data_IF_121333888755
#
_entry.id   IF_121333888755
#
_cell.length_a   1.000
_cell.length_b   1.000
_cell.length_c   1.000
_cell.angle_alpha   90.00
_cell.angle_beta   90.00
_cell.angle_gamma   90.00
#
_symmetry.space_group_name_H-M   'P 1'
#
loop_
_entity.id
_entity.type
_entity.pdbx_description
1 polymer ?
#
# COMPACT_ATOMS: atom_id res chain seq x y z
N UNK A 1 -2.85 12.41 6.32
CA UNK A 1 -3.24 11.35 5.61
C UNK A 1 -4.47 10.54 6.11
N UNK A 2 -4.98 10.75 7.58
CA UNK A 2 -6.37 10.15 8.30
C UNK A 2 -7.53 11.48 7.65
N UNK A 3 -7.27 12.15 7.49
CA UNK A 3 -8.51 12.89 7.04
C UNK A 3 -9.08 12.32 5.42
N UNK A 4 -8.31 11.94 4.84
CA UNK A 4 -7.84 11.43 3.89
C UNK A 4 -8.22 10.48 3.38
N UNK A 5 -8.39 9.02 4.80
CA UNK A 5 -8.75 8.07 4.89
C UNK A 5 -7.63 7.00 4.27
N UNK A 6 -6.16 7.46 4.01
CA UNK A 6 -5.78 6.59 3.79
C UNK A 6 -4.98 5.93 4.88
N UNK A 7 -5.12 6.01 6.28
CA UNK A 7 -5.39 5.11 7.60
C UNK A 7 -6.42 5.53 8.61
N UNK A 8 -6.74 4.29 9.03
CA UNK A 8 -7.96 4.15 9.70
C UNK A 8 -7.06 3.50 11.29
N UNK A 9 -7.83 3.95 12.43
CA UNK A 9 -7.05 3.62 13.87
C UNK A 9 -8.16 2.36 13.82
N UNK A 10 -7.49 1.22 13.99
CA UNK A 10 -7.81 -0.29 14.61
C UNK A 10 -7.22 -1.09 15.29
N UNK A 11 -7.48 -2.66 15.29
CA UNK A 11 -6.93 -3.07 16.13
C UNK A 11 -6.60 -4.69 15.27
N UNK A 12 -5.43 -5.58 15.18
CA UNK A 12 -5.34 -6.31 14.94
C UNK A 12 -5.42 -7.33 15.94
N UNK A 13 -5.91 -8.41 15.56
CA UNK A 13 -6.12 -9.53 16.58
C UNK A 13 -5.21 -10.37 16.76
N UNK A 14 -4.05 -10.43 16.20
CA UNK A 14 -3.20 -11.16 16.07
C UNK A 14 -3.50 -12.91 15.64
N UNK A 15 -2.12 -13.78 15.31
CA UNK A 15 -2.58 -15.30 15.18
C UNK A 15 -2.12 -16.02 16.56
N UNK A 16 -2.71 -17.04 16.86
CA UNK A 16 -2.30 -18.06 17.70
C UNK A 16 -1.28 -18.91 17.37
N UNK A 17 0.55 -18.93 17.78
CA UNK A 17 0.68 -20.22 17.66
C UNK A 17 1.66 -20.77 18.57
N UNK A 18 2.16 -22.05 18.79
CA UNK A 18 2.63 -22.86 19.44
C UNK A 18 3.84 -22.78 19.37
N UNK A 19 4.86 -22.13 20.12
CA UNK A 19 6.31 -22.28 20.47
C UNK A 19 6.53 -23.47 21.14
N UNK A 20 7.77 -23.96 20.81
CA UNK A 20 8.73 -24.93 21.77
C UNK A 20 9.31 -23.99 22.40
N UNK A 21 9.63 -24.71 24.12
CA UNK A 21 10.82 -24.42 24.82
C UNK A 21 11.61 -25.19 25.49
N UNK A 22 12.87 -25.25 24.83
CA UNK A 22 13.72 -26.12 25.73
C UNK A 22 14.69 -25.42 26.39
N UNK A 23 14.42 -25.68 27.64
CA UNK A 23 15.15 -25.80 28.81
C UNK A 23 16.31 -26.80 29.16
N UNK A 24 17.60 -26.41 29.05
CA UNK A 24 18.87 -27.77 29.77
C UNK A 24 18.48 -27.33 31.61
N UNK A 25 18.33 -28.45 31.68
CA UNK A 25 18.59 -28.50 33.75
C UNK A 25 19.49 -29.46 33.59
N UNK A 26 20.82 -29.31 34.00
CA UNK A 26 21.95 -30.13 34.45
C UNK A 26 22.07 -30.65 32.87
N UNK A 27 22.64 -32.18 32.58
CA UNK A 27 22.41 -32.83 31.39
C UNK A 27 21.64 -33.13 31.07
N UNK A 28 20.32 -32.56 31.53
CA UNK A 28 18.82 -33.12 30.53
C UNK A 28 18.44 -31.81 30.08
N UNK A 29 17.54 -31.71 28.82
CA UNK A 29 16.50 -31.21 28.09
C UNK A 29 14.91 -31.06 28.45
N UNK A 30 14.66 -30.17 29.22
CA UNK A 30 13.13 -30.42 29.64
C UNK A 30 12.19 -29.55 28.28
N UNK A 31 11.72 -30.15 26.86
CA UNK A 31 10.68 -29.59 26.28
C UNK A 31 9.21 -29.20 26.81
N UNK A 32 8.73 -28.15 26.39
CA UNK A 32 7.49 -27.69 26.87
C UNK A 32 7.12 -27.21 26.10
N UNK A 33 5.66 -26.96 25.60
CA UNK A 33 4.78 -26.10 24.34
C UNK A 33 4.14 -24.96 25.27
N UNK A 34 4.13 -23.81 24.67
CA UNK A 34 3.42 -22.61 25.09
C UNK A 34 2.53 -21.95 23.75
N UNK A 35 1.45 -21.96 24.30
CA UNK A 35 0.46 -21.27 23.23
C UNK A 35 0.79 -19.68 23.35
N UNK A 36 1.15 -19.02 22.00
CA UNK A 36 0.92 -17.34 22.86
C UNK A 36 0.74 -16.75 21.35
N UNK A 37 -0.11 -15.17 21.63
CA UNK A 37 -0.78 -14.60 20.56
C UNK A 37 0.21 -13.46 19.85
N UNK A 38 0.72 -14.34 18.52
CA UNK A 38 1.87 -13.32 17.89
C UNK A 38 0.94 -12.15 17.45
N UNK A 39 1.90 -10.53 16.89
CA UNK A 39 0.91 -9.45 16.33
C UNK A 39 -0.30 -9.31 16.28
N UNK A 40 -0.08 -9.14 18.05
CA UNK A 40 -1.55 -8.43 18.35
C UNK A 40 -1.28 -7.24 18.40
N UNK A 41 -2.09 -6.15 17.94
CA UNK A 41 -1.91 -4.68 18.22
C UNK A 41 -3.24 -4.17 18.46
N UNK A 42 -3.45 -3.10 19.25
CA UNK A 42 -4.23 -2.19 19.68
C UNK A 42 -4.08 -0.61 19.40
N UNK A 43 -5.29 -0.22 18.67
CA UNK A 43 -5.23 1.18 18.93
C UNK A 43 -4.15 1.68 17.68
N UNK A 44 -3.73 1.22 16.80
CA UNK A 44 -2.68 1.29 15.62
C UNK A 44 -3.11 1.74 15.18
N UNK A 45 -2.79 2.75 13.92
CA UNK A 45 -2.86 3.25 12.32
C UNK A 45 -2.54 2.07 11.36
N UNK A 46 -3.39 1.44 10.96
CA UNK A 46 -3.57 0.53 9.65
C UNK A 46 -3.79 1.45 8.44
N UNK A 47 -3.26 0.88 7.41
CA UNK A 47 -3.39 1.08 5.67
C UNK A 47 -4.93 1.04 5.50
N UNK A 48 -5.65 1.48 4.87
CA UNK A 48 -6.83 1.32 4.18
C UNK A 48 -6.48 0.81 2.85
N UNK A 49 -7.41 0.41 1.98
CA UNK A 49 -6.89 -0.59 0.38
C UNK A 49 -6.97 1.04 -0.54
N UNK A 50 -7.29 1.89 -0.07
CA UNK A 50 -7.31 3.24 -1.04
C UNK A 50 -5.83 4.11 -0.64
N UNK A 51 -5.73 3.80 0.94
CA UNK A 51 -3.78 4.39 1.38
C UNK A 51 -3.21 3.15 0.49
N UNK A 52 -3.14 1.81 0.38
CA UNK A 52 -2.08 0.85 -0.54
C UNK A 52 -2.07 1.24 -1.46
N UNK A 53 -3.48 1.64 -2.76
CA UNK A 53 -3.12 2.21 -3.73
C UNK A 53 -2.07 3.32 -3.93
N UNK A 54 -2.67 4.26 -3.05
CA UNK A 54 -1.75 6.09 -3.21
C UNK A 54 -0.69 5.50 -3.11
N UNK A 55 -0.28 4.37 -2.04
CA UNK A 55 1.65 4.46 -1.55
C UNK A 55 1.85 3.60 -2.92
N UNK A 56 1.70 2.59 -3.32
CA UNK A 56 2.15 1.85 -4.67
C UNK A 56 2.20 2.90 -5.83
N UNK A 57 1.08 3.68 -5.93
CA UNK A 57 1.30 4.79 -6.97
C UNK A 57 2.75 5.88 -6.90
N UNK A 58 2.53 5.97 -5.45
CA UNK A 58 4.18 7.52 -5.37
C UNK A 58 5.13 6.58 -5.30
N UNK A 59 5.38 4.97 -4.56
CA UNK A 59 6.61 4.51 -4.85
C UNK A 59 6.67 4.03 -6.14
N UNK A 60 5.86 3.96 -7.16
CA UNK A 60 6.30 3.80 -8.63
C UNK A 60 6.91 5.01 -9.18
N UNK A 61 5.99 6.36 -9.10
CA UNK A 61 5.80 7.13 -10.11
C UNK A 61 6.91 8.15 -9.11
N UNK A 62 7.50 8.13 -7.61
CA UNK A 62 8.51 8.91 -6.97
C UNK A 62 9.10 8.59 -5.86
N UNK A 63 9.56 7.80 -6.57
CA UNK A 63 10.21 7.03 -5.55
C UNK A 63 11.57 7.92 -4.87
N UNK A 64 12.07 8.73 -5.33
CA UNK A 64 13.01 10.07 -4.45
C UNK A 64 11.90 10.47 -3.24
N UNK A 65 11.01 10.93 -3.44
CA UNK A 65 10.38 11.79 -2.28
C UNK A 65 9.70 10.59 -1.15
N UNK A 66 9.89 9.19 -1.55
CA UNK A 66 9.10 8.14 -0.71
C UNK A 66 10.46 7.67 -0.11
N UNK A 67 11.17 7.83 -0.53
CA UNK A 67 12.86 7.44 0.22
C UNK A 67 12.67 8.01 1.57
N UNK A 68 12.70 7.28 2.65
CA UNK A 68 12.79 7.19 4.02
C UNK A 68 13.56 8.82 4.54
N UNK A 69 14.88 8.78 4.11
CA UNK A 69 16.28 9.63 3.84
C UNK A 69 15.65 11.11 3.51
N UNK A 70 14.68 11.05 2.35
CA UNK A 70 14.32 12.62 1.96
C UNK A 70 14.37 13.62 2.39
N UNK A 71 13.51 13.30 3.42
CA UNK A 71 13.40 14.58 4.83
C UNK A 71 14.56 15.02 5.15
N UNK A 72 15.62 13.80 5.96
CA UNK A 72 16.93 14.58 6.15
C UNK A 72 17.89 15.50 5.01
N UNK A 73 17.70 14.71 3.92
CA UNK A 73 18.46 15.12 3.19
C UNK A 73 17.73 16.65 2.80
N UNK A 74 16.79 17.16 2.75
CA UNK A 74 16.21 18.64 2.54
C UNK A 74 16.62 19.40 3.51
N UNK A 75 16.40 18.67 4.93
CA UNK A 75 16.96 19.79 6.18
C UNK A 75 18.64 19.85 6.07
N UNK A 76 19.16 19.13 5.84
CA UNK A 76 20.46 19.30 5.54
C UNK A 76 21.04 20.41 4.58
N UNK A 77 20.28 21.14 3.79
CA UNK A 77 20.32 21.89 2.32
C UNK A 77 19.72 22.85 3.10
N UNK A 78 18.55 22.39 4.19
CA UNK A 78 18.36 23.70 4.50
C UNK A 78 19.27 24.58 6.07
N UNK A 79 19.93 23.40 6.58
CA UNK A 79 21.26 23.73 7.56
C UNK A 79 22.39 24.64 6.50
N UNK A 80 22.84 24.21 5.11
CA UNK A 80 23.65 25.05 4.60
C UNK A 80 23.15 26.11 4.09
N UNK A 81 22.10 25.99 3.88
CA UNK A 81 21.13 27.45 3.24
C UNK A 81 21.35 28.98 4.61
N UNK A 82 20.67 28.12 5.82
CA UNK A 82 21.28 28.51 6.92
C UNK A 82 22.09 29.29 7.49
N UNK A 83 23.77 28.53 7.52
CA UNK A 83 24.82 29.39 7.59
C UNK A 83 25.84 29.68 6.37
N UNK A 84 24.47 30.08 5.13
CA UNK A 84 24.96 30.85 3.84
C UNK A 84 26.05 30.37 2.72
N UNK A 85 26.03 29.09 3.28
CA UNK A 85 27.03 27.98 2.61
C UNK A 85 26.09 27.80 0.95
N UNK A 86 25.11 27.46 1.02
CA UNK A 86 23.93 27.48 -0.26
C UNK A 86 23.18 28.37 -0.38
N UNK A 87 23.32 28.61 -1.54
CA UNK A 87 21.61 29.06 -2.09
C UNK A 87 20.21 28.74 -2.20
N UNK A 88 19.51 29.53 -1.36
CA UNK A 88 18.02 28.29 -1.47
C UNK A 88 17.33 28.40 -2.88
N UNK A 89 17.50 29.39 -3.57
CA UNK A 89 17.47 29.46 -4.99
C UNK A 89 17.29 28.67 -6.03
N UNK A 90 18.99 27.90 -5.80
CA UNK A 90 19.63 26.89 -6.72
C UNK A 90 19.17 25.74 -6.00
N UNK A 91 18.87 25.41 -4.73
CA UNK A 91 18.16 24.37 -4.23
C UNK A 91 16.87 23.54 -4.94
N UNK A 92 16.09 25.45 -4.77
CA UNK A 92 14.76 24.84 -5.42
C UNK A 92 14.62 24.41 -6.67
N UNK A 93 15.83 25.21 -7.06
CA UNK A 93 15.85 24.87 -9.01
C UNK A 93 16.29 23.48 -9.19
N UNK A 94 17.86 22.74 -8.61
CA UNK A 94 17.86 21.29 -8.40
C UNK A 94 16.30 20.73 -7.99
N UNK A 95 15.58 20.97 -7.28
CA UNK A 95 14.49 20.36 -6.97
C UNK A 95 14.12 19.96 -7.85
N UNK A 96 13.31 21.25 -8.26
CA UNK A 96 12.29 21.99 -9.53
C UNK A 96 12.54 21.05 -10.97
N UNK A 97 13.85 21.27 -11.06
CA UNK A 97 14.59 20.41 -12.14
C UNK A 97 14.39 18.77 -12.41
N UNK A 98 14.42 17.95 -11.35
CA UNK A 98 14.02 16.90 -11.08
C UNK A 98 12.64 16.59 -11.02
N UNK A 99 11.38 17.41 -10.26
CA UNK A 99 10.26 17.19 -10.06
C UNK A 99 8.96 17.12 -10.97
N UNK A 100 9.21 18.34 -11.55
CA UNK A 100 8.22 18.70 -12.15
C UNK A 100 8.54 17.78 -13.75
N UNK A 101 9.47 17.35 -14.15
CA UNK A 101 9.18 16.99 -15.12
C UNK A 101 8.37 15.37 -14.87
N UNK A 102 8.74 14.74 -14.00
CA UNK A 102 8.20 13.25 -13.29
C UNK A 102 6.56 13.67 -13.00
N UNK A 103 6.51 15.03 -12.74
CA UNK A 103 4.91 15.44 -12.17
C UNK A 103 4.22 15.31 -13.77
N UNK A 104 4.65 16.27 -14.92
CA UNK A 104 4.25 16.09 -16.24
C UNK A 104 4.14 15.04 -17.13
N UNK A 105 5.04 13.91 -16.71
CA UNK A 105 4.94 12.62 -17.19
C UNK A 105 3.89 11.99 -16.81
N UNK A 106 3.98 12.01 -15.47
CA UNK A 106 2.36 11.42 -14.82
C UNK A 106 1.09 11.52 -15.49
N UNK A 107 1.08 13.19 -15.18
CA UNK A 107 0.09 13.89 -15.65
C UNK A 107 -0.44 13.28 -17.22
N UNK A 108 0.67 13.23 -18.11
CA UNK A 108 0.54 12.93 -19.57
C UNK A 108 0.62 11.00 -19.54
N UNK A 109 1.04 10.43 -19.04
CA UNK A 109 0.68 9.35 -18.98
C UNK A 109 -0.82 9.08 -18.88
N UNK A 110 -1.55 8.30 -20.35
CA UNK A 110 -2.63 7.66 -19.73
C UNK A 110 -1.94 6.16 -19.49
N UNK A 111 -2.59 6.37 -18.32
CA UNK A 111 -2.42 5.00 -17.07
C UNK A 111 -3.09 3.99 -17.89
N UNK A 112 -2.25 3.08 -18.66
CA UNK A 112 -2.47 1.82 -18.79
C UNK A 112 -2.89 1.10 -17.75
N UNK A 113 -2.00 0.65 -16.61
CA UNK A 113 -2.52 0.42 -15.73
C UNK A 113 -3.48 1.63 -14.52
N UNK A 114 -4.34 0.80 -14.34
CA UNK A 114 -5.37 1.37 -13.60
C UNK A 114 -4.75 1.11 -12.30
N UNK A 115 -4.24 2.25 -11.18
CA UNK A 115 -4.61 2.45 -9.88
C UNK A 115 -5.55 1.71 -9.21
N UNK A 116 -4.88 0.88 -8.74
CA UNK A 116 -5.77 0.32 -7.39
C UNK A 116 -6.98 -1.19 -8.10
N UNK A 117 -6.50 -1.79 -9.38
CA UNK A 117 -7.16 -2.41 -10.28
C UNK A 117 -6.00 -3.76 -10.64
N UNK A 118 -7.09 -4.83 -9.57
CA UNK A 118 -5.76 -6.03 -9.69
C UNK A 118 -7.09 -7.08 -10.02
N UNK A 119 -6.37 -7.79 -11.41
CA UNK A 119 -7.25 -9.26 -11.81
C UNK A 119 -7.18 -10.31 -11.31
N UNK A 120 -8.15 -10.74 -10.72
CA UNK A 120 -8.30 -12.17 -10.22
C UNK A 120 -8.17 -13.27 -11.01
N UNK A 121 -8.35 -12.92 -12.18
CA UNK A 121 -8.86 -14.97 -13.50
C UNK A 121 -9.80 -14.31 -14.31
N UNK A 122 -10.28 -15.61 -14.72
CA UNK A 122 -11.81 -15.60 -15.76
C UNK A 122 -12.56 -16.09 -15.53
N UNK A 123 -14.04 -15.55 -15.32
CA UNK A 123 -15.23 -16.45 -14.74
C UNK A 123 -15.30 -17.22 -15.53
N UNK A 124 -15.38 -18.05 -15.50
CA UNK A 124 -15.75 -19.46 -16.35
C UNK A 124 -17.37 -19.59 -16.41
N UNK A 125 -18.29 -19.09 -16.43
CA UNK A 125 -19.50 -18.88 -17.47
C UNK A 125 -19.62 -18.19 -18.30
N UNK A 126 -18.77 -17.04 -18.28
CA UNK A 126 -18.84 -16.02 -19.51
C UNK A 126 -17.18 -15.67 -20.27
N UNK A 127 -16.17 -16.18 -19.55
CA UNK A 127 -14.91 -16.55 -20.14
C UNK A 127 -14.60 -14.95 -20.00
N UNK A 128 -14.77 -13.98 -19.00
CA UNK A 128 -14.57 -12.88 -19.28
C UNK A 128 -13.91 -12.53 -18.25
N UNK A 129 -12.88 -11.53 -18.10
CA UNK A 129 -12.03 -11.30 -16.74
C UNK A 129 -12.52 -10.75 -15.94
N UNK A 130 -12.24 -10.93 -14.63
CA UNK A 130 -13.06 -10.59 -13.17
C UNK A 130 -11.48 -9.89 -12.34
N UNK A 131 -11.84 -8.25 -12.36
CA UNK A 131 -11.26 -7.88 -11.86
C UNK A 131 -11.81 -7.16 -10.37
N UNK A 132 -10.25 -7.06 -9.74
CA UNK A 132 -11.10 -5.95 -7.79
C UNK A 132 -10.34 -4.63 -8.17
N UNK A 133 -11.37 -3.77 -8.10
CA UNK A 133 -10.55 -2.54 -8.10
C UNK A 133 -11.57 -1.34 -6.85
N UNK A 134 -10.78 -0.65 -6.64
CA UNK A 134 -11.45 0.71 -5.96
C UNK A 134 -12.75 1.23 -6.75
N UNK A 135 -13.94 0.98 -6.40
CA UNK A 135 -15.05 1.90 -6.86
C UNK A 135 -15.36 3.38 -5.92
N UNK A 136 -16.47 3.96 -6.21
CA UNK A 136 -16.60 5.20 -5.36
C UNK A 136 -17.04 4.86 -3.94
N UNK A 137 -17.34 3.74 -3.89
CA UNK A 137 -18.13 3.36 -2.42
C UNK A 137 -17.32 2.60 -1.65
N UNK A 138 -15.80 2.18 -2.37
CA UNK A 138 -15.13 1.40 -1.37
C UNK A 138 -14.59 -0.23 -2.48
N UNK A 139 -13.95 -1.14 -2.39
CA UNK A 139 -13.71 -2.44 -2.87
C UNK A 139 -14.36 -3.05 -3.84
N UNK A 140 -14.99 -3.38 -5.13
CA UNK A 140 -15.88 -3.79 -5.92
C UNK A 140 -14.83 -4.76 -7.20
N UNK A 141 -15.62 -5.95 -6.89
CA UNK A 141 -15.30 -7.19 -8.48
C UNK A 141 -16.12 -6.64 -9.36
N UNK A 142 -15.49 -6.46 -10.62
CA UNK A 142 -15.87 -6.37 -12.20
C UNK A 142 -15.61 -7.20 -12.70
N UNK A 143 -16.78 -7.66 -13.43
CA UNK A 143 -16.65 -8.96 -14.62
C UNK A 143 -17.08 -8.71 -16.07
N UNK A 144 -15.91 -8.62 -16.61
CA UNK A 144 -16.10 -7.83 -18.07
C UNK A 144 -14.89 -6.55 -17.57
N UNK A 145 -14.92 -5.78 -19.41
CA UNK A 145 -14.31 -4.62 -19.63
C UNK A 145 -15.17 -3.71 -20.12
N UNK A 146 -15.44 -2.37 -19.86
CA UNK A 146 -16.13 -1.13 -20.83
C UNK A 146 -15.71 -1.53 -22.32
N UNK A 147 -15.03 -2.35 -22.68
CA UNK A 147 -14.73 -2.39 -24.16
C UNK A 147 -15.93 -3.90 -24.65
N UNK A 148 -16.17 -4.67 -23.91
CA UNK A 148 -17.02 -5.40 -24.15
C UNK A 148 -18.26 -5.07 -24.68
N UNK A 149 -19.20 -5.73 -25.10
CA UNK A 149 -20.34 -5.73 -26.26
C UNK A 149 -21.44 -5.41 -24.89
N UNK A 150 -21.23 -6.21 -24.13
CA UNK A 150 -22.27 -6.11 -22.77
C UNK A 150 -21.41 -5.42 -21.62
N UNK A 151 -22.28 -4.32 -20.92
CA UNK A 151 -21.86 -3.38 -19.58
C UNK A 151 -21.06 -4.63 -18.88
N UNK A 152 -20.02 -4.03 -18.28
CA UNK A 152 -19.34 -4.66 -17.36
C UNK A 152 -19.98 -4.72 -15.92
N UNK A 153 -20.55 -6.03 -15.36
CA UNK A 153 -21.65 -6.00 -13.80
C UNK A 153 -20.45 -5.91 -13.00
N UNK A 154 -20.88 -5.38 -11.53
CA UNK A 154 -20.42 -4.92 -10.48
C UNK A 154 -21.08 -5.98 -9.31
N UNK A 155 -19.90 -5.71 -8.39
CA UNK A 155 -20.39 -7.05 -6.72
C UNK A 155 -19.32 -5.78 -5.82
N UNK A 156 -20.03 -5.58 -4.84
CA UNK A 156 -19.72 -5.14 -3.93
C UNK A 156 -18.72 -5.97 -2.91
N UNK A 157 -17.32 -5.96 -2.77
CA UNK A 157 -17.16 -6.76 -1.72
C UNK A 157 -17.53 -6.70 -0.24
N UNK A 158 -17.88 -7.29 0.35
CA UNK A 158 -18.35 -7.56 2.18
C UNK A 158 -17.20 -7.01 2.85
N UNK A 159 -17.38 -5.83 3.89
CA UNK A 159 -16.56 -5.55 4.58
C UNK A 159 -14.89 -5.73 5.21
N UNK A 160 -15.54 -7.16 5.60
CA UNK A 160 -14.56 -8.45 5.82
C UNK A 160 -13.01 -8.92 4.78
N UNK A 161 -13.46 -8.23 3.89
CA UNK A 161 -12.17 -8.75 2.58
C UNK A 161 -11.84 -7.25 2.37
N UNK A 162 -10.77 -7.79 2.16
CA UNK A 162 -9.93 -6.40 1.76
C UNK A 162 -9.47 -6.73 -0.18
N UNK A 163 -8.56 -5.88 -0.82
CA UNK A 163 -8.57 -5.95 -1.84
C UNK A 163 -7.64 -7.14 -2.25
N UNK A 164 -6.67 -7.16 -1.03
CA UNK A 164 -5.37 -8.10 -0.94
C UNK A 164 -6.12 -9.53 -0.51
N UNK A 165 -7.02 -9.88 0.10
CA UNK A 165 -7.47 -10.84 0.54
C UNK A 165 -8.21 -11.80 -0.10
N UNK A 166 -9.05 -10.86 -1.31
CA UNK A 166 -9.76 -11.64 -2.58
C UNK A 166 -9.07 -12.36 -3.19
N UNK A 167 -9.64 -13.32 -3.17
CA UNK A 167 -9.53 -15.00 -4.28
C UNK A 167 -10.73 -15.33 -5.19
N UNK A 168 -10.44 -15.61 -6.04
CA UNK A 168 -11.70 -15.83 -7.22
C UNK A 168 -12.21 -17.08 -6.76
N UNK A 169 -12.65 -17.56 -5.27
CA UNK A 169 -13.11 -19.07 -4.65
C UNK A 169 -14.18 -18.01 -3.47
#
# INVERSE_FOLDING_TARGET
>A
IQQREYVQKGDKKGEERTIAIDTLKGAKIVSKTKKETAGKEKGKLLPTDIGLVVNDFLMENFPEIMDYNFTARVEEQFDKIAEGKEQWTQMMKGFDTAFTPTVDKVMNARSEHKAGERLLGTDPATGKPVYVKIGRFGPVVQIGTADDKEKPRFAQLHTEKSMESVTRE
#
